data_IF_722916444922
#
_entry.id   IF_722916444922
#
_cell.length_a   1.000
_cell.length_b   1.000
_cell.length_c   1.000
_cell.angle_alpha   90.00
_cell.angle_beta   90.00
_cell.angle_gamma   90.00
#
_symmetry.space_group_name_H-M   'P 1'
#
loop_
_entity.id
_entity.type
_entity.pdbx_description
1 polymer ?
#
# COMPACT_ATOMS: atom_id res chain seq x y z
N UNK A 1 -30.99 -11.44 -4.17
CA UNK A 1 -31.78 -10.41 -3.04
C UNK A 1 -33.20 -10.96 -2.93
N UNK A 2 -34.17 -10.85 -4.36
CA UNK A 2 -35.27 -11.53 -4.53
C UNK A 2 -35.68 -13.05 -4.51
N UNK A 3 -35.27 -13.53 -4.88
CA UNK A 3 -34.97 -15.08 -4.71
C UNK A 3 -35.24 -15.30 -3.31
N UNK A 4 -34.44 -14.85 -2.29
CA UNK A 4 -34.27 -14.91 -0.64
C UNK A 4 -35.66 -15.21 -0.08
N UNK A 5 -35.78 -13.39 -0.20
CA UNK A 5 -37.31 -12.85 0.32
C UNK A 5 -38.62 -14.06 -0.67
N UNK A 6 -38.49 -14.39 -1.86
CA UNK A 6 -39.14 -15.35 -1.77
C UNK A 6 -39.05 -16.79 -1.71
N UNK A 7 -37.72 -16.99 -1.41
CA UNK A 7 -37.77 -18.61 -0.38
C UNK A 7 -38.42 -18.66 1.21
N UNK A 8 -38.36 -17.21 1.91
CA UNK A 8 -38.70 -17.21 3.68
C UNK A 8 -40.71 -17.52 3.07
N UNK A 9 -41.00 -16.55 1.70
CA UNK A 9 -42.19 -16.91 1.61
C UNK A 9 -42.94 -18.81 0.94
N UNK A 10 -41.68 -19.91 0.76
CA UNK A 10 -41.78 -20.83 0.06
C UNK A 10 -42.34 -20.75 -1.13
N UNK A 11 -41.57 -19.56 -2.02
CA UNK A 11 -42.29 -19.27 -3.00
C UNK A 11 -41.28 -19.32 -3.87
N UNK A 12 -39.44 -19.71 -3.79
CA UNK A 12 -38.73 -20.10 -4.60
C UNK A 12 -39.00 -20.57 -6.02
N UNK A 13 -39.21 -19.64 -7.09
CA UNK A 13 -38.37 -20.28 -8.21
C UNK A 13 -36.66 -20.91 -8.15
N UNK A 14 -36.77 -21.82 -8.51
CA UNK A 14 -35.26 -22.59 -8.56
C UNK A 14 -34.50 -22.11 -10.13
N UNK A 15 -35.45 -22.06 -11.07
CA UNK A 15 -35.01 -22.43 -12.32
C UNK A 15 -34.50 -20.82 -12.84
N UNK A 16 -35.53 -19.71 -12.29
CA UNK A 16 -35.09 -18.11 -12.42
C UNK A 16 -34.07 -17.92 -11.72
N UNK A 17 -33.10 -18.53 -10.48
CA UNK A 17 -32.33 -18.37 -9.78
C UNK A 17 -31.44 -19.21 -10.56
N UNK A 18 -30.86 -19.95 -10.46
CA UNK A 18 -29.86 -21.05 -11.46
C UNK A 18 -29.20 -20.16 -13.32
N UNK A 19 -30.68 -19.66 -13.88
CA UNK A 19 -30.13 -18.71 -14.97
C UNK A 19 -28.89 -17.79 -15.13
N UNK A 20 -29.06 -17.43 -13.61
CA UNK A 20 -27.83 -16.18 -13.47
C UNK A 20 -26.91 -16.67 -12.27
N UNK A 21 -27.08 -17.95 -12.39
CA UNK A 21 -25.70 -18.40 -12.39
C UNK A 21 -24.38 -18.47 -12.80
N UNK A 22 -23.30 -18.87 -12.29
CA UNK A 22 -22.27 -19.29 -12.86
C UNK A 22 -21.98 -20.78 -13.87
N UNK A 23 -21.08 -20.73 -14.53
CA UNK A 23 -21.33 -22.00 -15.33
C UNK A 23 -21.11 -23.66 -14.39
N UNK A 24 -20.29 -23.65 -13.03
CA UNK A 24 -19.60 -24.37 -12.22
C UNK A 24 -21.15 -24.28 -10.95
N UNK A 25 -21.84 -23.55 -11.34
CA UNK A 25 -23.14 -23.03 -10.34
C UNK A 25 -22.69 -23.02 -8.78
N UNK A 26 -21.62 -22.32 -8.97
CA UNK A 26 -20.74 -21.63 -7.68
C UNK A 26 -20.85 -20.67 -7.10
N UNK A 27 -21.15 -19.57 -7.72
CA UNK A 27 -21.52 -17.78 -7.56
C UNK A 27 -22.84 -17.23 -8.29
N UNK A 28 -22.94 -16.11 -8.13
CA UNK A 28 -23.72 -15.25 -9.46
C UNK A 28 -22.73 -13.95 -9.20
N UNK A 29 -22.60 -14.42 -10.24
CA UNK A 29 -21.87 -12.88 -10.91
C UNK A 29 -22.70 -11.67 -11.26
N UNK A 30 -22.50 -10.58 -10.89
CA UNK A 30 -23.34 -9.21 -11.30
C UNK A 30 -22.29 -8.28 -11.67
N UNK A 31 -22.60 -7.39 -12.90
CA UNK A 31 -22.25 -6.35 -13.53
C UNK A 31 -22.08 -5.22 -12.26
N UNK A 32 -20.61 -4.75 -11.72
CA UNK A 32 -20.77 -4.45 -10.60
C UNK A 32 -19.24 -4.15 -10.04
N UNK A 33 -18.72 -5.62 -10.00
CA UNK A 33 -17.46 -6.18 -9.49
C UNK A 33 -17.68 -7.15 -8.30
N UNK A 34 -15.92 -7.29 -7.74
CA UNK A 34 -16.13 -8.22 -6.86
C UNK A 34 -17.37 -8.79 -5.58
N UNK A 35 -17.00 -7.54 -5.16
CA UNK A 35 -17.64 -7.08 -3.87
C UNK A 35 -19.39 -7.39 -3.90
N UNK A 36 -19.96 -6.77 -5.05
CA UNK A 36 -21.59 -6.93 -4.72
C UNK A 36 -21.77 -8.77 -5.77
N UNK A 37 -20.96 -9.09 -6.62
CA UNK A 37 -20.79 -10.51 -6.77
C UNK A 37 -20.99 -11.64 -5.03
N UNK A 38 -20.05 -11.07 -4.52
CA UNK A 38 -19.91 -11.85 -3.51
C UNK A 38 -21.81 -11.66 -2.24
N UNK A 39 -21.84 -10.87 -2.48
CA UNK A 39 -22.73 -9.82 -1.70
C UNK A 39 -24.25 -10.72 -2.45
N UNK A 40 -24.44 -10.80 -3.77
CA UNK A 40 -25.73 -11.28 -4.43
C UNK A 40 -25.58 -12.90 -4.44
N UNK A 41 -24.24 -13.39 -4.02
CA UNK A 41 -24.21 -14.88 -3.95
C UNK A 41 -24.42 -15.39 -2.72
N UNK A 42 -23.79 -14.22 -1.69
CA UNK A 42 -24.77 -14.45 -0.20
C UNK A 42 -26.32 -15.15 0.11
N UNK A 43 -26.73 -13.54 -0.80
CA UNK A 43 -28.24 -13.67 -0.82
C UNK A 43 -28.63 -15.44 -1.70
N UNK A 44 -28.18 -15.79 -2.65
CA UNK A 44 -28.78 -16.96 -3.33
C UNK A 44 -28.21 -18.31 -2.32
N UNK A 45 -27.49 -18.20 -2.01
CA UNK A 45 -26.81 -19.01 -0.60
C UNK A 45 -28.00 -19.05 0.61
N UNK A 46 -28.54 -18.13 1.00
CA UNK A 46 -29.45 -18.29 2.09
C UNK A 46 -30.66 -18.77 1.22
N UNK A 47 -30.97 -18.25 0.19
CA UNK A 47 -32.48 -19.03 -0.74
C UNK A 47 -32.56 -20.50 -1.31
N UNK A 48 -30.73 -20.80 -0.93
CA UNK A 48 -30.86 -22.52 -1.28
C UNK A 48 -31.08 -23.22 0.47
N UNK A 49 -30.29 -22.50 1.30
CA UNK A 49 -30.40 -23.13 2.37
C UNK A 49 -31.43 -22.77 2.79
N UNK A 50 -32.39 -21.34 2.65
CA UNK A 50 -34.28 -22.02 3.31
C UNK A 50 -34.84 -22.53 2.42
N UNK A 51 -34.45 -23.05 1.41
CA UNK A 51 -35.24 -24.36 0.29
C UNK A 51 -34.91 -25.80 0.59
N UNK A 52 -34.15 -25.78 1.39
CA UNK A 52 -33.27 -27.16 2.45
C UNK A 52 -32.19 -27.73 1.20
N UNK A 53 -32.00 -27.13 -0.03
CA UNK A 53 -30.93 -27.67 -1.07
C UNK A 53 -29.59 -27.96 -0.88
N UNK A 54 -29.23 -28.40 0.44
CA UNK A 54 -27.91 -28.44 0.62
C UNK A 54 -26.78 -29.01 -0.23
N UNK A 55 -27.43 -29.91 -1.20
CA UNK A 55 -26.01 -30.57 -2.32
C UNK A 55 -25.80 -29.16 -2.81
N UNK A 56 -26.39 -28.43 -3.14
CA UNK A 56 -26.37 -27.44 -4.37
C UNK A 56 -25.81 -25.91 -3.84
N UNK A 57 -26.26 -26.23 -2.78
CA UNK A 57 -25.64 -24.83 -1.23
C UNK A 57 -23.78 -24.92 -1.08
N UNK A 58 -23.57 -26.32 -1.27
CA UNK A 58 -22.41 -26.93 -1.59
C UNK A 58 -20.54 -26.36 -1.64
N UNK A 59 -21.25 -25.97 -3.16
CA UNK A 59 -20.37 -25.50 -3.82
C UNK A 59 -20.02 -24.32 -3.69
N UNK A 60 -21.36 -23.27 -3.30
CA UNK A 60 -21.46 -21.87 -3.23
C UNK A 60 -20.55 -21.81 -1.65
N UNK A 61 -20.70 -22.60 -0.50
CA UNK A 61 -19.89 -22.25 0.72
C UNK A 61 -18.42 -22.36 0.10
N UNK A 62 -17.85 -23.25 -0.83
CA UNK A 62 -16.68 -23.65 -0.85
C UNK A 62 -15.77 -22.45 -1.80
N UNK A 63 -17.01 -22.11 -2.48
CA UNK A 63 -16.46 -21.01 -3.09
C UNK A 63 -16.30 -19.71 -2.19
N UNK A 64 -17.06 -19.38 -1.37
CA UNK A 64 -16.59 -18.44 0.09
C UNK A 64 -15.21 -18.24 0.06
N UNK A 65 -15.03 -19.60 0.84
CA UNK A 65 -13.80 -19.77 1.28
C UNK A 65 -12.38 -19.45 0.54
N UNK A 66 -12.26 -19.37 -0.70
CA UNK A 66 -11.98 -18.99 -1.82
C UNK A 66 -11.23 -17.32 -1.81
N UNK A 67 -12.52 -16.66 -1.46
CA UNK A 67 -13.02 -15.53 -1.93
C UNK A 67 -12.79 -14.51 -0.37
N UNK A 68 -12.18 -15.09 0.75
CA UNK A 68 -12.16 -14.14 1.87
C UNK A 68 -10.52 -13.58 2.17
N UNK A 69 -10.76 -12.22 2.19
CA UNK A 69 -9.25 -11.55 2.34
C UNK A 69 -8.69 -11.74 3.54
N UNK A 70 -7.43 -11.28 3.26
CA UNK A 70 -6.56 -11.63 4.46
C UNK A 70 -7.31 -10.35 6.08
N UNK A 71 -6.77 -10.92 7.22
CA UNK A 71 -7.90 -10.22 8.27
C UNK A 71 -9.58 -10.96 8.32
N UNK A 72 -9.66 -12.01 7.51
CA UNK A 72 -10.99 -12.14 7.43
C UNK A 72 -12.43 -11.72 6.64
N UNK A 73 -12.02 -10.64 6.13
CA UNK A 73 -13.41 -10.15 5.50
C UNK A 73 -13.82 -10.08 4.05
N UNK A 74 -14.68 -10.01 4.00
CA UNK A 74 -15.06 -9.50 2.61
C UNK A 74 -14.70 -8.88 1.48
N UNK A 75 -14.01 -7.70 2.40
CA UNK A 75 -14.01 -6.27 1.64
C UNK A 75 -14.52 -5.24 1.85
N UNK A 76 -15.84 -5.27 1.70
CA UNK A 76 -16.75 -4.31 2.27
C UNK A 76 -17.73 -5.09 3.56
N UNK A 77 -17.88 -4.27 4.03
CA UNK A 77 -18.73 -4.67 5.88
C UNK A 77 -20.00 -5.60 5.38
N UNK A 78 -21.00 -4.90 4.05
CA UNK A 78 -22.34 -5.66 3.52
C UNK A 78 -21.86 -6.63 3.11
N UNK A 79 -20.65 -7.31 2.24
CA UNK A 79 -20.27 -8.16 1.92
C UNK A 79 -19.75 -9.04 3.06
N UNK A 80 -19.52 -8.77 3.41
CA UNK A 80 -18.69 -9.32 5.20
C UNK A 80 -19.90 -9.64 6.04
N UNK A 81 -21.14 -8.53 6.35
CA UNK A 81 -21.89 -9.59 7.17
C UNK A 81 -23.06 -10.29 7.00
N UNK A 82 -23.18 -10.16 5.06
CA UNK A 82 -24.00 -11.45 4.72
C UNK A 82 -23.36 -12.66 4.04
N UNK A 83 -22.10 -12.87 3.89
CA UNK A 83 -21.27 -13.83 3.73
C UNK A 83 -21.77 -14.55 4.82
N UNK A 84 -21.04 -13.70 6.17
CA UNK A 84 -20.68 -14.77 7.51
C UNK A 84 -22.61 -14.97 7.57
N UNK A 85 -23.01 -14.60 7.38
CA UNK A 85 -24.72 -14.82 7.46
C UNK A 85 -25.11 -16.13 6.84
N UNK A 86 -24.66 -16.17 5.81
CA UNK A 86 -25.15 -17.25 4.49
C UNK A 86 -24.55 -18.14 4.88
N UNK A 87 -23.01 -18.49 5.50
CA UNK A 87 -22.14 -19.68 5.83
C UNK A 87 -22.83 -19.65 7.07
N UNK A 88 -23.18 -19.21 7.94
CA UNK A 88 -23.45 -19.79 9.14
C UNK A 88 -25.12 -20.24 9.50
N UNK A 89 -25.65 -19.90 8.51
CA UNK A 89 -26.71 -20.48 8.35
C UNK A 89 -27.02 -22.10 7.79
N UNK A 90 -26.13 -22.00 6.79
CA UNK A 90 -25.80 -23.17 6.02
C UNK A 90 -25.26 -24.31 7.03
N UNK A 91 -24.06 -23.84 7.94
CA UNK A 91 -24.05 -25.10 9.07
C UNK A 91 -24.27 -25.09 10.32
N UNK A 92 -25.59 -24.48 10.61
CA UNK A 92 -26.01 -24.10 11.30
C UNK A 92 -27.53 -25.48 10.98
N UNK A 93 -27.69 -25.66 9.84
CA UNK A 93 -28.76 -26.28 9.41
C UNK A 93 -27.89 -27.61 8.41
N UNK A 94 -26.45 -27.52 7.72
CA UNK A 94 -26.31 -28.87 7.07
C UNK A 94 -26.07 -29.50 7.96
N UNK A 95 -25.92 -31.10 7.58
CA UNK A 95 -25.15 -32.09 8.25
C UNK A 95 -23.51 -31.65 8.50
N UNK A 96 -22.67 -31.67 9.29
CA UNK A 96 -21.20 -31.96 9.14
C UNK A 96 -20.57 -32.89 9.15
N UNK A 97 -19.89 -33.27 7.61
CA UNK A 97 -18.98 -34.40 7.40
C UNK A 97 -18.12 -34.63 8.75
N UNK A 98 -17.53 -35.92 8.77
CA UNK A 98 -16.51 -36.50 9.63
C UNK A 98 -14.94 -35.75 8.85
N UNK A 99 -14.35 -35.38 10.17
CA UNK A 99 -13.36 -34.60 9.89
C UNK A 99 -12.14 -35.02 11.19
N UNK A 100 -11.21 -35.76 9.85
CA UNK A 100 -9.70 -36.38 10.07
C UNK A 100 -8.84 -35.77 9.39
N UNK A 101 -8.43 -34.71 9.31
CA UNK A 101 -7.55 -34.20 8.23
C UNK A 101 -6.11 -33.92 8.82
N UNK A 102 -4.94 -34.42 7.78
CA UNK A 102 -3.32 -34.12 8.12
C UNK A 102 -2.85 -33.20 7.00
N UNK A 103 -2.45 -32.03 7.21
CA UNK A 103 -1.87 -31.26 7.22
C UNK A 103 -0.33 -31.18 7.13
N UNK A 104 0.65 -31.23 6.05
CA UNK A 104 2.23 -31.02 6.53
C UNK A 104 2.46 -30.00 5.42
N UNK A 105 3.13 -28.80 5.86
CA UNK A 105 3.50 -27.69 5.35
C UNK A 105 5.00 -27.46 5.41
N UNK A 106 5.74 -27.61 4.33
CA UNK A 106 7.10 -27.49 4.03
C UNK A 106 7.29 -26.27 3.82
N UNK A 107 8.13 -25.40 4.30
CA UNK A 107 8.41 -23.81 4.49
C UNK A 107 9.87 -23.87 3.69
N UNK A 108 10.29 -23.09 2.73
CA UNK A 108 11.87 -23.18 2.78
C UNK A 108 12.87 -22.50 3.57
N UNK A 109 13.55 -23.63 3.22
CA UNK A 109 14.88 -23.32 4.48
C UNK A 109 14.88 -24.34 5.41
N UNK A 110 13.90 -24.76 5.75
CA UNK A 110 13.25 -25.73 6.73
C UNK A 110 13.52 -27.00 6.04
N UNK A 111 14.49 -27.67 7.17
CA UNK A 111 14.79 -29.21 7.19
C UNK A 111 13.55 -30.16 6.79
N UNK A 112 12.67 -29.94 8.38
CA UNK A 112 11.20 -31.02 8.01
C UNK A 112 9.89 -29.88 8.15
N UNK A 113 8.71 -30.49 7.80
CA UNK A 113 7.47 -29.92 7.62
C UNK A 113 7.03 -29.88 8.88
N UNK A 114 6.17 -28.43 9.04
CA UNK A 114 5.46 -28.18 10.07
C UNK A 114 4.34 -29.32 10.09
N UNK A 115 3.33 -29.92 10.92
CA UNK A 115 2.73 -30.98 10.84
C UNK A 115 1.99 -30.33 11.34
N UNK A 116 0.07 -30.54 10.89
CA UNK A 116 -0.93 -30.28 11.81
C UNK A 116 -1.93 -31.34 11.01
N UNK A 117 -2.64 -31.27 12.69
CA UNK A 117 -3.65 -32.13 12.84
C UNK A 117 -5.02 -31.80 13.25
N UNK A 118 -6.16 -32.30 12.55
CA UNK A 118 -7.22 -31.31 12.52
C UNK A 118 -8.45 -32.45 12.45
N UNK A 119 -8.98 -32.93 13.84
CA UNK A 119 -9.67 -33.76 14.16
C UNK A 119 -11.12 -32.24 14.57
N UNK A 120 -12.63 -33.55 14.80
CA UNK A 120 -13.52 -33.08 15.83
C UNK A 120 -13.30 -32.10 16.49
N UNK A 121 -12.50 -32.15 17.53
CA UNK A 121 -12.19 -31.57 18.90
C UNK A 121 -11.19 -29.87 18.49
N UNK A 122 -11.15 -29.94 17.47
CA UNK A 122 -10.00 -28.86 16.49
C UNK A 122 -9.71 -28.08 15.65
N UNK A 123 -11.18 -28.77 14.34
CA UNK A 123 -11.26 -28.33 13.28
C UNK A 123 -11.46 -26.51 12.76
N UNK A 124 -11.91 -26.24 14.34
CA UNK A 124 -12.06 -24.63 14.15
C UNK A 124 -10.54 -23.94 14.42
N UNK A 125 -9.66 -24.58 15.03
CA UNK A 125 -8.38 -23.86 15.36
C UNK A 125 -7.93 -23.36 14.24
N UNK A 126 -7.03 -22.37 13.80
CA UNK A 126 -6.15 -21.96 13.35
C UNK A 126 -4.96 -22.19 13.51
N UNK A 127 -4.04 -22.34 12.48
CA UNK A 127 -2.79 -22.87 12.30
C UNK A 127 -1.62 -21.91 11.92
N UNK A 128 -0.52 -21.50 12.52
CA UNK A 128 0.12 -20.60 12.12
C UNK A 128 1.11 -21.10 11.73
N UNK A 129 1.91 -20.59 10.40
CA UNK A 129 3.66 -20.99 10.62
C UNK A 129 4.50 -19.64 9.84
N UNK A 130 5.38 -18.99 9.80
CA UNK A 130 5.79 -17.80 9.49
C UNK A 130 7.02 -18.24 9.14
N UNK A 131 7.72 -17.63 7.91
CA UNK A 131 8.74 -17.18 7.53
C UNK A 131 9.85 -15.56 7.16
N UNK A 132 10.94 -15.60 6.92
CA UNK A 132 11.19 -14.29 7.01
C UNK A 132 11.24 -14.26 5.06
N UNK A 133 11.58 -14.79 4.17
CA UNK A 133 11.43 -14.38 3.26
C UNK A 133 9.97 -14.20 2.50
N UNK A 134 10.18 -13.74 1.38
CA UNK A 134 9.01 -13.75 0.43
C UNK A 134 9.49 -14.13 -0.92
N UNK A 135 8.54 -14.61 -1.72
CA UNK A 135 8.57 -15.12 -3.21
C UNK A 135 9.34 -16.43 -2.96
N UNK A 136 8.88 -17.20 -2.24
CA UNK A 136 9.18 -18.37 -1.80
C UNK A 136 8.18 -19.47 -2.48
N UNK A 137 8.60 -20.61 -2.85
CA UNK A 137 8.03 -21.76 -2.97
C UNK A 137 7.20 -22.69 -1.81
N UNK A 138 6.21 -22.68 -1.53
CA UNK A 138 5.37 -23.99 -0.17
C UNK A 138 4.93 -25.01 -0.75
N UNK A 139 5.36 -26.16 -0.35
CA UNK A 139 4.72 -27.36 -0.48
C UNK A 139 3.77 -27.95 1.09
N UNK A 140 2.99 -27.85 0.55
CA UNK A 140 1.03 -28.23 1.33
C UNK A 140 1.01 -29.46 1.33
N UNK A 141 0.64 -30.75 1.73
CA UNK A 141 0.89 -31.82 1.36
C UNK A 141 -0.61 -32.06 2.73
N UNK A 142 -1.78 -32.33 2.15
CA UNK A 142 -3.07 -32.88 3.02
C UNK A 142 -3.60 -34.74 2.65
N UNK A 143 -3.57 -34.83 3.70
CA UNK A 143 -4.10 -36.17 3.89
C UNK A 143 -5.30 -36.58 4.90
N UNK A 144 -6.07 -37.73 4.77
CA UNK A 144 -7.04 -37.95 5.65
C UNK A 144 -8.70 -37.51 4.88
N UNK A 145 -9.51 -37.20 5.80
CA UNK A 145 -11.14 -37.09 5.36
C UNK A 145 -11.28 -35.77 5.99
N UNK A 146 -11.76 -34.12 5.28
CA UNK A 146 -12.26 -33.15 5.52
C UNK A 146 -11.77 -32.32 4.15
N UNK A 147 -12.14 -30.95 4.92
CA UNK A 147 -11.37 -29.74 3.56
C UNK A 147 -10.89 -28.45 4.74
N UNK A 148 -9.67 -28.15 4.49
CA UNK A 148 -8.90 -26.96 5.06
C UNK A 148 -8.76 -26.13 4.12
N UNK A 149 -8.39 -24.58 4.52
CA UNK A 149 -8.76 -23.42 4.14
C UNK A 149 -6.87 -23.22 4.50
N UNK A 150 -6.33 -23.11 3.57
CA UNK A 150 -5.03 -22.52 3.56
C UNK A 150 -4.68 -21.14 2.96
N UNK A 151 -4.10 -20.26 3.78
CA UNK A 151 -3.92 -19.27 3.50
C UNK A 151 -2.50 -18.18 3.63
N UNK A 152 -1.88 -17.83 2.58
CA UNK A 152 -0.85 -17.37 2.44
C UNK A 152 -0.92 -15.68 2.27
N UNK A 153 0.07 -15.20 3.23
CA UNK A 153 -0.02 -13.93 3.51
C UNK A 153 1.42 -13.12 3.69
N UNK A 154 1.68 -12.63 2.49
CA UNK A 154 3.23 -12.04 2.88
C UNK A 154 2.59 -10.27 2.71
N UNK A 155 3.44 -9.81 4.61
CA UNK A 155 3.46 -8.26 4.20
C UNK A 155 4.97 -7.85 4.05
N UNK A 156 5.13 -6.98 3.28
CA UNK A 156 5.95 -6.13 2.85
C UNK A 156 5.82 -4.37 2.76
N UNK A 157 7.05 -3.56 2.65
CA UNK A 157 6.96 -2.57 2.41
C UNK A 157 7.13 -2.42 0.93
N UNK A 158 6.13 -1.95 0.01
CA UNK A 158 6.04 -1.49 -1.21
C UNK A 158 6.64 -0.05 -1.47
N UNK A 159 6.89 -0.03 -2.22
CA UNK A 159 7.35 1.12 -2.75
C UNK A 159 6.20 1.98 -3.90
N UNK A 160 5.60 2.79 -2.87
CA UNK A 160 4.14 3.11 -3.95
C UNK A 160 3.69 3.37 -5.71
N UNK A 161 3.74 2.63 -5.96
CA UNK A 161 3.70 3.05 -7.32
C UNK A 161 2.52 4.04 -7.29
N UNK A 162 2.96 5.45 -8.04
CA UNK A 162 1.71 6.02 -8.56
C UNK A 162 1.26 5.47 -10.09
N UNK A 163 0.39 4.46 -10.02
CA UNK A 163 0.12 4.23 -11.81
C UNK A 163 -0.28 5.20 -12.06
N UNK A 164 -0.21 5.85 -13.42
CA UNK A 164 -0.87 6.84 -13.97
C UNK A 164 -2.97 6.50 -14.31
N UNK A 165 -3.18 5.33 -13.84
CA UNK A 165 -4.37 4.83 -13.88
C UNK A 165 -4.68 4.69 -12.35
N UNK A 166 -4.53 5.18 -11.31
CA UNK A 166 -5.02 5.25 -10.13
C UNK A 166 -6.46 5.81 -9.98
N UNK A 167 -6.66 6.56 -10.67
CA UNK A 167 -7.94 7.91 -10.67
C UNK A 167 -8.57 7.80 -11.76
N UNK A 168 -9.23 6.47 -11.52
CA UNK A 168 -10.01 6.06 -12.82
C UNK A 168 -11.53 6.57 -12.59
N UNK A 169 -12.25 6.28 -11.40
CA UNK A 169 -13.11 6.88 -10.79
C UNK A 169 -13.20 8.26 -10.28
N UNK A 170 -12.44 8.63 -9.75
CA UNK A 170 -11.86 9.90 -8.98
C UNK A 170 -11.43 10.67 -9.84
N UNK A 171 -11.38 12.12 -9.90
CA UNK A 171 -10.26 13.36 -10.18
C UNK A 171 -10.38 14.02 -8.77
N UNK A 172 -8.80 14.19 -8.24
CA UNK A 172 -8.55 14.29 -6.99
C UNK A 172 -7.46 14.85 -7.19
N UNK A 173 -8.17 16.94 -6.40
CA UNK A 173 -6.80 17.51 -6.28
C UNK A 173 -6.03 17.58 -4.95
N UNK A 174 -4.98 17.95 -4.58
CA UNK A 174 -4.72 18.38 -3.39
C UNK A 174 -3.31 19.49 -3.10
N UNK A 175 -3.73 20.35 -2.56
CA UNK A 175 -2.98 21.34 -2.22
C UNK A 175 -2.98 21.87 -1.23
N UNK A 176 -1.63 22.56 -0.77
CA UNK A 176 -1.10 22.86 0.65
C UNK A 176 -0.57 23.74 0.62
N UNK A 177 -1.59 24.71 0.84
CA UNK A 177 -1.24 26.61 1.14
C UNK A 177 -0.11 26.60 2.36
N UNK A 178 0.74 27.57 2.16
CA UNK A 178 1.19 28.27 3.44
C UNK A 178 -0.14 29.29 4.65
N UNK A 179 -0.33 28.86 5.96
CA UNK A 179 -0.79 30.07 6.45
C UNK A 179 0.14 30.73 7.40
N UNK A 180 -0.46 31.55 7.95
CA UNK A 180 -0.07 32.45 8.63
C UNK A 180 0.95 31.85 10.04
N UNK A 181 2.28 32.15 10.31
CA UNK A 181 2.84 31.85 11.03
C UNK A 181 2.89 32.22 12.47
N UNK A 182 1.94 31.39 13.16
CA UNK A 182 1.76 32.18 14.75
C UNK A 182 2.52 31.25 15.99
N UNK A 183 3.80 32.06 16.50
CA UNK A 183 4.22 31.37 17.90
C UNK A 183 5.14 30.61 17.32
N UNK A 184 6.25 30.32 16.36
CA UNK A 184 6.57 28.80 16.44
C UNK A 184 6.14 27.90 15.45
N UNK A 185 5.02 27.83 15.37
CA UNK A 185 4.36 26.75 14.99
C UNK A 185 4.03 26.81 13.49
N UNK A 186 4.51 26.20 12.60
CA UNK A 186 3.72 26.22 11.08
C UNK A 186 2.49 25.69 10.80
N UNK A 187 1.68 26.62 10.57
CA UNK A 187 0.40 26.09 10.35
C UNK A 187 0.21 25.71 8.73
N UNK A 188 -0.38 25.08 8.14
CA UNK A 188 -0.65 24.76 6.38
C UNK A 188 -2.36 24.91 6.83
N UNK A 189 -3.01 24.90 5.56
CA UNK A 189 -3.95 24.88 5.00
C UNK A 189 -4.05 24.31 3.77
N UNK A 190 -4.72 22.50 4.20
CA UNK A 190 -4.66 21.23 3.33
C UNK A 190 -6.22 21.40 2.58
N UNK A 191 -6.02 21.85 1.09
CA UNK A 191 -7.74 22.00 0.11
C UNK A 191 -7.37 20.46 -0.30
N UNK A 192 -8.18 20.12 -0.51
CA UNK A 192 -8.70 18.78 -1.13
C UNK A 192 -10.35 18.84 -1.43
N UNK A 193 -9.80 18.72 -3.29
CA UNK A 193 -10.98 19.18 -3.82
C UNK A 193 -10.97 17.57 -4.55
N UNK A 194 -12.63 17.13 -4.94
CA UNK A 194 -12.93 15.49 -4.93
C UNK A 194 -13.38 15.88 -5.95
N UNK A 195 -14.10 14.98 -6.91
CA UNK A 195 -15.30 15.38 -8.22
C UNK A 195 -15.15 13.16 -9.07
N UNK A 196 -16.61 12.89 -8.64
CA UNK A 196 -17.01 11.51 -9.35
C UNK A 196 -16.70 11.70 -10.97
N UNK A 197 -16.00 10.72 -11.29
CA UNK A 197 -15.74 10.31 -12.86
C UNK A 197 -16.92 9.39 -13.05
N UNK A 198 -18.43 9.96 -13.07
CA UNK A 198 -19.30 9.07 -14.13
C UNK A 198 -19.96 10.18 -14.51
N UNK A 199 -21.18 9.59 -15.41
CA UNK A 199 -22.16 10.37 -16.38
C UNK A 199 -23.14 10.64 -16.08
N UNK A 200 -23.44 9.65 -15.32
CA UNK A 200 -25.24 9.60 -14.97
C UNK A 200 -25.51 9.56 -13.27
N UNK A 201 -24.48 9.20 -12.37
CA UNK A 201 -24.77 8.86 -11.03
C UNK A 201 -23.91 9.81 -10.16
N UNK A 202 -24.45 10.24 -8.81
CA UNK A 202 -22.80 10.73 -8.07
C UNK A 202 -22.99 9.39 -7.30
N UNK A 203 -21.24 9.23 -6.54
CA UNK A 203 -20.78 8.10 -6.00
C UNK A 203 -21.47 8.18 -4.76
N UNK A 204 -21.93 7.09 -4.44
CA UNK A 204 -22.07 6.82 -2.54
C UNK A 204 -21.44 7.18 -1.89
N UNK A 205 -21.77 6.17 -0.67
CA UNK A 205 -20.86 7.04 0.78
C UNK A 205 -19.51 6.50 0.27
N UNK A 206 -18.46 7.53 0.66
CA UNK A 206 -17.46 7.98 -0.32
C UNK A 206 -16.82 8.23 0.81
N UNK A 207 -15.45 7.40 1.38
CA UNK A 207 -14.23 7.98 2.68
C UNK A 207 -13.20 8.40 1.65
N UNK A 208 -13.00 9.23 2.39
CA UNK A 208 -11.36 10.30 2.39
C UNK A 208 -10.50 9.71 3.56
N UNK A 209 -9.66 8.89 2.91
CA UNK A 209 -8.18 8.53 4.09
C UNK A 209 -7.24 9.33 4.02
N UNK A 210 -6.88 10.41 5.02
CA UNK A 210 -5.70 11.33 4.69
C UNK A 210 -4.24 11.03 5.53
N UNK A 211 -3.62 10.36 5.22
CA UNK A 211 -1.97 10.26 6.15
C UNK A 211 -1.75 11.64 6.27
N UNK A 212 -1.59 11.24 7.89
CA UNK A 212 -0.68 13.12 8.20
C UNK A 212 0.37 13.08 7.89
N UNK A 213 1.55 14.43 8.09
CA UNK A 213 2.50 14.26 7.79
C UNK A 213 2.95 13.83 8.92
N UNK A 214 4.31 13.87 9.43
CA UNK A 214 4.68 13.61 10.65
C UNK A 214 5.00 14.57 11.55
N UNK A 215 4.85 15.16 12.88
CA UNK A 215 4.80 15.51 13.29
C UNK A 215 3.89 16.77 13.23
N UNK A 216 2.58 16.71 12.39
CA UNK A 216 1.37 17.54 12.26
C UNK A 216 0.08 17.02 12.77
N UNK A 217 -0.04 17.93 13.15
CA UNK A 217 -2.00 17.46 13.68
C UNK A 217 -2.90 18.31 13.31
N UNK A 218 -3.98 17.77 12.80
CA UNK A 218 -5.25 18.71 12.65
C UNK A 218 -6.32 19.49 13.24
N UNK A 219 -6.67 20.65 12.76
CA UNK A 219 -7.67 21.66 13.72
C UNK A 219 -8.87 21.33 13.30
N UNK A 220 -9.05 20.46 14.82
CA UNK A 220 -9.97 20.48 15.42
C UNK A 220 -11.64 21.04 14.92
N UNK A 221 -11.22 22.58 15.45
CA UNK A 221 -12.79 23.13 15.09
C UNK A 221 -12.68 23.66 13.57
N UNK A 222 -12.09 23.55 12.53
CA UNK A 222 -12.17 23.19 11.44
C UNK A 222 -12.99 22.09 11.22
N UNK A 223 -12.43 20.80 11.25
CA UNK A 223 -13.19 19.82 10.80
C UNK A 223 -14.76 19.95 11.49
N UNK A 224 -14.84 20.06 12.45
CA UNK A 224 -15.93 20.41 13.47
C UNK A 224 -17.18 21.29 12.66
N UNK A 225 -16.80 22.42 12.14
CA UNK A 225 -17.54 23.34 11.06
C UNK A 225 -17.88 23.01 9.92
N UNK A 226 -16.89 21.80 9.81
CA UNK A 226 -17.39 21.13 8.58
C UNK A 226 -18.69 19.88 8.57
N UNK A 227 -17.94 19.29 9.72
CA UNK A 227 -19.25 17.82 10.22
C UNK A 227 -20.67 18.92 10.88
N UNK A 228 -20.24 19.70 11.76
CA UNK A 228 -21.57 20.17 12.48
C UNK A 228 -22.38 21.25 11.85
N UNK A 229 -24.11 21.73 12.05
CA UNK A 229 -24.95 22.16 11.48
C UNK A 229 -25.29 22.12 10.26
N UNK A 230 -26.58 22.76 10.10
CA UNK A 230 -27.20 22.84 8.21
C UNK A 230 -26.96 22.53 7.60
N UNK A 231 -25.52 23.26 7.18
CA UNK A 231 -24.84 22.85 5.73
C UNK A 231 -23.44 22.40 6.25
N UNK A 232 -23.63 21.16 6.88
CA UNK A 232 -22.25 19.72 6.17
C UNK A 232 -22.05 19.95 5.60
N UNK A 233 -20.90 19.70 4.82
CA UNK A 233 -19.93 19.07 4.00
C UNK A 233 -19.44 17.61 4.50
N UNK A 234 -18.97 17.29 5.19
CA UNK A 234 -18.87 16.12 6.14
C UNK A 234 -20.17 15.37 6.56
N UNK A 235 -20.10 14.18 6.15
CA UNK A 235 -21.46 13.40 7.41
C UNK A 235 -20.08 12.90 8.54
N UNK A 236 -19.06 12.87 8.79
CA UNK A 236 -18.54 12.91 10.15
C UNK A 236 -16.93 12.69 9.69
N UNK A 237 -15.75 12.82 11.08
CA UNK A 237 -14.45 12.26 10.87
C UNK A 237 -14.18 11.83 11.88
N UNK A 238 -13.26 11.00 11.85
CA UNK A 238 -12.41 9.86 12.66
C UNK A 238 -10.63 10.03 13.15
N UNK A 239 -10.24 10.54 14.06
CA UNK A 239 -8.74 10.51 14.00
C UNK A 239 -8.58 9.49 14.57
N UNK A 240 -7.93 8.60 13.74
CA UNK A 240 -6.92 7.15 14.03
C UNK A 240 -5.88 6.80 14.28
N UNK A 241 -5.15 7.08 15.81
CA UNK A 241 -4.17 7.21 16.23
C UNK A 241 -3.32 5.74 15.92
N UNK A 242 -4.53 4.15 16.00
CA UNK A 242 -4.22 2.81 16.50
C UNK A 242 -3.47 2.25 14.96
N UNK A 243 -4.59 2.89 13.99
CA UNK A 243 -4.37 2.24 12.56
C UNK A 243 -2.75 2.93 11.92
N UNK A 244 -2.55 4.16 12.11
CA UNK A 244 -1.01 4.58 11.44
C UNK A 244 -0.18 5.28 12.55
N UNK A 245 1.38 4.87 12.53
CA UNK A 245 2.37 5.42 13.42
C UNK A 245 2.26 6.59 13.22
N UNK A 246 2.01 7.56 11.69
CA UNK A 246 1.88 8.82 11.70
C UNK A 246 0.53 9.65 11.94
N UNK A 247 0.02 9.09 12.51
CA UNK A 247 -1.71 9.72 12.41
C UNK A 247 -2.27 9.37 11.40
N UNK A 248 -3.44 9.44 11.27
CA UNK A 248 -4.44 9.17 10.36
C UNK A 248 -5.95 10.29 10.88
N UNK A 249 -6.42 10.81 9.26
CA UNK A 249 -7.65 11.19 9.54
C UNK A 249 -8.40 11.06 8.61
N UNK A 250 -8.99 10.18 9.12
CA UNK A 250 -10.82 9.66 7.93
C UNK A 250 -11.75 10.55 8.23
N UNK A 251 -12.07 10.90 6.93
CA UNK A 251 -13.36 11.89 7.01
C UNK A 251 -14.39 10.85 5.93
N UNK A 252 -15.66 10.92 6.39
CA UNK A 252 -16.92 10.41 5.72
C UNK A 252 -18.11 11.18 4.82
N UNK A 253 -18.03 11.24 3.85
CA UNK A 253 -18.92 11.77 2.91
C UNK A 253 -20.04 11.25 2.47
N UNK A 254 -21.26 11.51 2.67
CA UNK A 254 -22.83 11.07 2.27
C UNK A 254 -22.87 10.51 0.54
N UNK A 255 -22.07 11.48 -0.27
CA UNK A 255 -21.52 11.38 -1.81
C UNK A 255 -20.94 12.08 -1.95
N UNK A 256 -20.40 11.79 -3.29
CA UNK A 256 -19.50 12.65 -4.14
C UNK A 256 -20.16 13.05 -5.33
N UNK A 257 -20.22 14.36 -5.53
CA UNK A 257 -20.90 14.53 -6.83
C UNK A 257 -20.31 13.97 -8.46
N UNK A 258 -20.91 13.87 -9.04
CA UNK A 258 -20.15 14.10 -10.54
C UNK A 258 -20.35 15.00 -11.19
N UNK A 259 -21.17 16.41 -11.13
CA UNK A 259 -21.05 17.42 -11.57
C UNK A 259 -19.98 18.34 -11.45
N UNK A 260 -20.20 18.55 -9.56
CA UNK A 260 -19.24 19.83 -9.28
C UNK A 260 -18.25 19.73 -8.26
N UNK A 261 -16.66 19.79 -8.11
CA UNK A 261 -16.05 19.22 -7.30
C UNK A 261 -16.56 19.51 -5.52
N UNK A 262 -16.26 18.73 -5.05
CA UNK A 262 -16.49 19.41 -3.31
C UNK A 262 -15.39 19.59 -2.88
N UNK A 263 -15.46 20.40 -2.99
CA UNK A 263 -14.12 21.34 -1.37
C UNK A 263 -14.14 20.92 0.01
N UNK A 264 -12.98 20.49 0.18
CA UNK A 264 -12.93 19.76 1.89
C UNK A 264 -11.55 20.44 2.25
N UNK A 265 -11.45 21.35 3.01
CA UNK A 265 -10.37 22.52 3.36
C UNK A 265 -10.00 22.93 4.82
N UNK A 266 -9.41 22.49 5.45
CA UNK A 266 -8.99 22.42 7.21
C UNK A 266 -7.69 22.48 7.34
N UNK A 267 -7.14 23.67 8.37
CA UNK A 267 -5.97 23.73 8.99
C UNK A 267 -5.09 22.29 9.72
N UNK A 268 -3.60 22.33 9.14
CA UNK A 268 -2.75 21.66 9.71
C UNK A 268 -1.84 22.29 10.32
N UNK A 269 -1.37 21.76 11.63
CA UNK A 269 -0.23 22.37 12.47
C UNK A 269 1.09 21.78 12.84
N UNK A 270 2.06 22.33 12.75
CA UNK A 270 3.19 21.19 13.27
C UNK A 270 3.57 21.77 14.90
N UNK A 271 3.35 20.47 15.09
CA UNK A 271 3.54 20.31 17.05
C UNK A 271 4.94 20.07 16.98
N UNK A 272 5.49 19.09 16.18
CA UNK A 272 7.03 18.66 16.00
C UNK A 272 7.61 18.90 14.85
N UNK A 273 8.85 19.41 15.03
CA UNK A 273 9.84 19.81 14.09
C UNK A 273 10.83 18.41 13.68
N UNK A 274 10.22 18.00 12.37
CA UNK A 274 11.05 16.72 12.11
C UNK A 274 12.55 17.19 10.71
N UNK A 275 13.28 16.86 11.12
CA UNK A 275 14.46 17.13 10.77
C UNK A 275 14.18 17.01 9.07
N UNK A 276 13.86 15.76 8.44
CA UNK A 276 12.89 15.33 6.80
C UNK A 276 11.75 14.90 6.91
N UNK A 277 10.77 15.60 6.58
CA UNK A 277 9.28 15.12 5.98
C UNK A 277 9.40 14.40 5.01
N UNK A 278 8.64 13.34 5.39
CA UNK A 278 8.29 12.40 3.98
C UNK A 278 7.19 12.91 3.71
N UNK A 279 6.75 12.81 2.21
CA UNK A 279 4.78 12.91 2.11
C UNK A 279 4.54 12.13 2.44
N UNK A 280 2.85 12.82 2.53
CA UNK A 280 1.59 12.07 2.93
C UNK A 280 0.94 12.02 1.89
N UNK A 281 -0.01 10.91 2.41
CA UNK A 281 -1.02 10.83 1.24
C UNK A 281 -2.56 10.45 1.37
N UNK A 282 -3.73 11.52 0.37
CA UNK A 282 -4.54 11.62 0.98
C UNK A 282 -4.98 9.75 -0.41
N UNK A 283 -6.29 9.18 0.35
CA UNK A 283 -6.93 8.91 -0.79
C UNK A 283 -8.35 8.74 -0.61
N UNK A 284 -9.18 8.23 -1.71
CA UNK A 284 -10.53 8.07 -2.08
C UNK A 284 -11.10 7.13 -2.56
N UNK A 285 -12.10 6.27 -1.78
CA UNK A 285 -12.46 5.61 -2.35
C UNK A 285 -14.39 5.12 -1.87
N UNK A 286 -14.89 4.25 -2.68
CA UNK A 286 -16.68 4.53 -2.47
C UNK A 286 -16.37 3.60 -1.09
N UNK A 287 -17.50 3.31 -0.36
CA UNK A 287 -17.37 2.55 0.72
C UNK A 287 -17.69 1.06 0.16
N UNK A 288 -18.57 0.51 -0.54
CA UNK A 288 -18.60 -0.31 -1.06
C UNK A 288 -17.75 -0.87 -2.25
N UNK A 289 -17.01 -0.15 -2.80
CA UNK A 289 -15.66 -0.25 -3.69
C UNK A 289 -14.41 0.67 -3.88
N UNK A 290 -13.32 -0.89 -3.48
CA UNK A 290 -12.21 -0.34 -3.02
C UNK A 290 -11.45 0.61 -4.03
N UNK A 291 -11.87 0.71 -5.13
CA UNK A 291 -10.87 1.68 -6.22
C UNK A 291 -10.87 2.32 -6.01
N UNK A 292 -9.72 2.91 -5.10
CA UNK A 292 -9.22 4.13 -4.70
C UNK A 292 -8.22 4.60 -5.36
N UNK A 293 -8.07 6.27 -5.34
CA UNK A 293 -7.54 7.41 -6.19
C UNK A 293 -6.74 7.59 -4.88
N UNK A 294 -5.39 7.99 -5.44
CA UNK A 294 -4.53 8.26 -4.31
C UNK A 294 -3.42 9.22 -5.12
N UNK A 295 -3.36 10.51 -3.79
CA UNK A 295 -2.62 11.56 -4.01
C UNK A 295 -1.94 12.08 -3.30
N UNK A 296 -0.69 12.70 -3.35
CA UNK A 296 0.49 12.35 -2.30
C UNK A 296 0.50 13.98 -2.08
N UNK A 297 0.32 14.76 -0.82
CA UNK A 297 0.93 16.31 -0.95
C UNK A 297 2.23 16.54 0.26
N UNK A 298 3.20 17.45 -0.15
CA UNK A 298 4.40 17.61 0.92
C UNK A 298 4.18 19.24 0.96
N UNK A 299 5.04 20.24 1.92
CA UNK A 299 5.12 21.57 1.84
C UNK A 299 6.31 21.99 0.52
N UNK A 300 6.98 21.48 0.72
CA UNK A 300 8.62 21.86 -0.35
C UNK A 300 8.25 21.09 -1.55
N UNK A 301 7.45 20.15 -1.98
CA UNK A 301 7.64 19.36 -3.30
C UNK A 301 6.70 19.57 -3.64
N UNK A 302 6.55 19.62 -5.54
CA UNK A 302 5.41 19.87 -5.92
C UNK A 302 4.83 18.83 -6.27
N UNK A 303 3.40 18.64 -5.91
CA UNK A 303 3.00 17.94 -5.68
C UNK A 303 3.06 16.85 -4.76
N UNK A 304 3.61 16.80 -3.82
CA UNK A 304 4.18 15.87 -2.82
C UNK A 304 4.28 14.36 -3.34
N UNK A 305 5.30 14.43 -4.69
CA UNK A 305 5.95 13.38 -5.41
C UNK A 305 7.36 12.92 -4.39
N UNK A 306 6.94 11.40 -4.27
CA UNK A 306 8.28 10.63 -3.62
C UNK A 306 9.63 11.24 -4.45
N UNK A 307 10.23 11.64 -3.67
CA UNK A 307 12.06 11.26 -4.85
C UNK A 307 11.76 9.52 -5.13
N UNK A 308 12.27 10.04 -6.45
CA UNK A 308 12.56 8.72 -7.25
C UNK A 308 14.17 8.86 -8.00
N UNK A 309 14.62 8.02 -8.06
CA UNK A 309 16.25 7.67 -8.47
C UNK A 309 15.43 6.91 -10.06
N UNK A 310 15.77 7.61 -10.99
CA UNK A 310 14.47 7.06 -12.33
C UNK A 310 16.18 7.06 -13.33
N UNK A 311 16.35 5.92 -14.11
CA UNK A 311 17.17 5.45 -14.73
C UNK A 311 16.10 4.67 -15.92
N UNK A 312 16.35 5.94 -17.22
CA UNK A 312 15.58 5.02 -18.31
C UNK A 312 13.86 4.81 -18.45
N UNK A 313 13.89 3.40 -17.53
CA UNK A 313 12.75 2.78 -17.21
C UNK A 313 12.43 2.37 -15.98
N UNK A 314 13.58 2.65 -15.38
CA UNK A 314 13.80 1.74 -13.79
C UNK A 314 13.58 3.01 -12.86
N UNK A 315 12.73 2.99 -11.60
CA UNK A 315 13.07 3.87 -9.99
C UNK A 315 13.14 3.36 -9.49
N UNK A 316 13.98 3.91 -8.43
CA UNK A 316 14.04 3.49 -6.77
C UNK A 316 13.22 4.66 -6.12
N UNK A 317 13.23 4.26 -5.03
CA UNK A 317 12.51 5.28 -3.87
C UNK A 317 13.95 5.79 -3.44
N UNK A 318 13.75 7.42 -3.64
CA UNK A 318 14.80 8.23 -3.26
C UNK A 318 14.40 8.47 -1.57
N UNK A 319 13.99 8.42 -0.66
CA UNK A 319 13.85 8.97 0.70
C UNK A 319 14.58 8.42 1.65
N UNK A 320 16.11 8.18 1.33
CA UNK A 320 16.94 7.69 2.29
C UNK A 320 17.67 9.24 3.39
N UNK A 321 18.72 8.96 3.84
CA UNK A 321 19.37 9.83 4.76
C UNK A 321 20.05 10.45 3.51
N UNK A 322 20.96 11.48 3.34
CA UNK A 322 21.85 12.04 2.65
C UNK A 322 23.25 11.60 3.23
N UNK A 323 23.73 11.30 2.45
CA UNK A 323 25.42 11.21 2.71
C UNK A 323 26.13 12.60 3.19
N UNK A 324 26.01 13.44 4.38
CA UNK A 324 26.93 14.74 4.96
C UNK A 324 28.19 14.45 4.35
N UNK A 325 28.60 15.72 3.53
CA UNK A 325 29.78 16.21 3.23
C UNK A 325 30.29 16.58 4.59
N UNK A 326 31.60 15.82 5.32
CA UNK A 326 32.42 16.11 6.59
C UNK A 326 32.94 17.64 6.00
N UNK A 327 32.89 19.13 6.05
CA UNK A 327 33.44 20.28 5.94
C UNK A 327 34.35 20.36 7.09
N UNK A 328 34.28 19.64 8.15
CA UNK A 328 35.38 19.98 9.19
C UNK A 328 36.58 19.37 9.28
N UNK A 329 37.94 19.99 10.03
CA UNK A 329 39.32 19.63 9.66
C UNK A 329 39.20 18.09 10.36
N UNK A 330 38.97 17.50 9.51
CA UNK A 330 39.48 15.97 9.94
C UNK A 330 40.95 15.59 9.54
N UNK A 331 41.96 14.49 10.60
CA UNK A 331 42.65 14.31 10.28
C UNK A 331 42.92 13.35 9.85
N UNK A 332 44.48 13.18 9.06
CA UNK A 332 44.76 11.98 8.08
C UNK A 332 44.73 10.23 8.48
N UNK A 333 44.75 10.58 10.44
CA UNK A 333 44.65 9.31 11.22
C UNK A 333 43.04 8.60 11.18
N UNK A 334 42.04 9.66 11.07
CA UNK A 334 40.66 9.53 11.21
C UNK A 334 40.45 8.94 10.19
N UNK A 335 40.76 9.50 8.48
CA UNK A 335 40.22 9.06 7.62
C UNK A 335 41.04 7.52 7.36
N UNK A 336 42.16 7.35 7.68
CA UNK A 336 43.12 6.13 7.38
C UNK A 336 42.56 5.01 8.48
N UNK A 337 41.63 5.42 9.63
CA UNK A 337 41.18 4.15 10.42
C UNK A 337 39.90 3.74 10.13
N UNK A 338 38.59 4.93 9.47
CA UNK A 338 38.11 4.88 8.60
C UNK A 338 37.92 3.93 7.40
N UNK A 339 38.83 4.34 6.59
CA UNK A 339 39.62 2.83 5.43
C UNK A 339 39.53 1.87 5.61
N UNK A 340 39.81 1.50 6.90
CA UNK A 340 40.86 0.42 7.85
C UNK A 340 39.10 -0.19 7.87
N UNK A 341 38.36 0.32 7.98
CA UNK A 341 36.64 -0.51 8.62
C UNK A 341 36.16 -1.02 7.07
N UNK A 342 36.55 -0.51 5.99
CA UNK A 342 36.25 -0.90 4.53
C UNK A 342 36.16 -2.34 4.38
N UNK A 343 34.71 -2.69 3.71
CA UNK A 343 34.91 -4.51 3.23
C UNK A 343 35.60 -4.51 1.91
N UNK A 344 35.47 -6.03 1.65
CA UNK A 344 36.11 -6.26 0.23
C UNK A 344 35.36 -5.29 -1.05
N UNK A 345 33.89 -5.02 -1.15
CA UNK A 345 32.67 -4.77 -1.51
C UNK A 345 32.95 -2.73 -1.35
N UNK A 346 33.89 -2.66 -0.51
CA UNK A 346 34.06 -0.92 -0.44
C UNK A 346 34.54 -0.45 -1.87
N UNK A 347 34.65 0.88 -2.07
CA UNK A 347 35.21 1.26 -3.09
C UNK A 347 35.62 2.77 -2.50
N UNK A 348 37.04 3.34 -2.56
CA UNK A 348 37.74 4.50 -2.06
C UNK A 348 38.31 5.40 -3.52
N UNK A 349 37.91 6.17 -3.55
CA UNK A 349 38.40 7.50 -5.00
C UNK A 349 38.47 8.73 -4.47
N UNK A 350 39.12 9.39 -5.44
CA UNK A 350 39.59 10.77 -5.77
C UNK A 350 39.36 10.82 -6.86
N UNK A 351 38.01 11.70 -6.54
CA UNK A 351 37.06 12.66 -7.91
C UNK A 351 37.02 14.24 -8.09
N UNK A 352 36.75 14.50 -9.24
CA UNK A 352 36.83 15.93 -9.64
C UNK A 352 35.71 16.08 -10.29
N UNK A 353 35.08 17.39 -9.84
CA UNK A 353 33.90 17.16 -10.10
C UNK A 353 33.57 18.06 -11.79
N UNK A 354 32.76 17.59 -13.17
CA UNK A 354 33.66 18.29 -14.23
C UNK A 354 32.24 18.99 -14.25
N UNK A 355 31.14 18.24 -13.97
CA UNK A 355 29.73 18.80 -14.44
C UNK A 355 28.79 18.57 -13.23
N UNK A 356 27.74 19.45 -13.24
CA UNK A 356 26.49 19.50 -12.39
C UNK A 356 25.37 19.76 -12.99
N UNK A 357 24.44 18.78 -12.99
CA UNK A 357 23.10 18.74 -13.88
C UNK A 357 21.92 19.20 -12.18
N UNK A 358 21.13 20.12 -12.24
CA UNK A 358 20.34 20.13 -10.83
C UNK A 358 19.03 19.99 -11.99
N UNK A 359 18.19 18.82 -11.50
CA UNK A 359 16.81 18.17 -11.69
C UNK A 359 15.91 18.16 -10.82
N UNK A 360 14.49 18.09 -10.98
CA UNK A 360 13.42 18.10 -9.76
C UNK A 360 13.71 16.91 -9.18
N UNK A 361 13.50 15.85 -9.42
CA UNK A 361 13.93 14.97 -8.79
C UNK A 361 15.33 14.10 -8.57
N UNK A 362 16.70 14.25 -9.29
CA UNK A 362 17.64 13.08 -9.24
C UNK A 362 18.55 14.52 -9.56
N UNK A 363 19.57 14.82 -9.06
CA UNK A 363 20.82 15.86 -9.06
C UNK A 363 21.91 14.66 -9.46
N UNK A 364 22.74 15.17 -11.21
CA UNK A 364 23.53 14.40 -11.41
C UNK A 364 24.81 15.17 -11.86
N UNK A 365 25.45 14.55 -10.64
CA UNK A 365 27.29 14.98 -10.89
C UNK A 365 27.91 13.98 -11.85
N UNK A 366 28.81 14.57 -12.90
CA UNK A 366 29.84 13.98 -13.58
C UNK A 366 31.10 13.96 -13.05
N UNK A 367 31.31 13.54 -12.40
CA UNK A 367 33.04 13.26 -12.33
C UNK A 367 33.38 12.38 -12.61
N UNK A 368 35.34 13.11 -12.57
CA UNK A 368 36.61 12.29 -13.54
C UNK A 368 37.08 11.28 -12.07
N UNK A 369 37.43 10.43 -12.16
CA UNK A 369 38.37 9.52 -11.25
C UNK A 369 39.70 10.44 -11.57
N UNK A 370 39.87 10.75 -10.45
CA UNK A 370 41.95 10.73 -10.11
C UNK A 370 42.66 10.23 -9.86
N UNK A 371 42.41 9.29 -8.61
CA UNK A 371 43.13 8.66 -8.44
C UNK A 371 42.18 7.80 -7.51
N UNK A 372 42.55 6.36 -7.85
CA UNK A 372 41.87 4.91 -6.85
C UNK A 372 42.94 4.48 -5.42
N UNK A 373 41.71 4.56 -4.31
CA UNK A 373 42.88 4.19 -3.76
C UNK A 373 42.45 2.68 -2.84
N UNK A 374 41.01 2.37 -3.16
CA UNK A 374 40.52 1.37 -3.19
C UNK A 374 39.43 0.77 -4.32
N UNK A 375 40.45 -0.03 -5.20
CA UNK A 375 38.88 -0.78 -6.11
C UNK A 375 38.19 -1.30 -5.79
N UNK A 376 36.60 -1.24 -6.04
CA UNK A 376 35.52 -2.15 -6.02
C UNK A 376 35.39 -3.19 -6.40
N UNK A 377 34.78 -4.28 -6.50
CA UNK A 377 34.44 -5.19 -6.86
C UNK A 377 33.65 -5.14 -8.48
N UNK A 378 32.83 -4.60 -8.60
CA UNK A 378 32.18 -3.94 -9.69
C UNK A 378 32.74 -3.30 -10.88
N UNK A 379 33.63 -2.19 -10.48
CA UNK A 379 34.14 -1.11 -11.47
C UNK A 379 35.55 -1.19 -11.81
N UNK A 380 35.68 -1.77 -12.93
CA UNK A 380 37.21 -2.55 -13.08
C UNK A 380 38.25 -1.07 -13.85
N UNK A 381 39.15 -0.68 -13.26
CA UNK A 381 39.95 0.58 -13.67
C UNK A 381 39.47 1.61 -14.39
N UNK A 382 39.08 2.15 -13.14
CA UNK A 382 38.08 3.77 -13.04
C UNK A 382 39.00 4.88 -13.23
N UNK A 383 40.29 4.48 -12.99
CA UNK A 383 41.17 5.75 -13.07
C UNK A 383 40.75 6.09 -14.36
N UNK A 384 40.75 7.68 -14.38
CA UNK A 384 40.89 8.55 -15.23
C UNK A 384 39.42 8.83 -16.02
N UNK A 385 38.71 7.83 -15.80
CA UNK A 385 37.19 7.76 -16.51
C UNK A 385 36.32 8.94 -15.53
N UNK A 386 35.29 9.03 -16.61
CA UNK A 386 34.24 9.68 -16.12
C UNK A 386 33.19 9.12 -15.46
N UNK A 387 32.61 9.23 -14.49
CA UNK A 387 31.69 8.70 -14.11
C UNK A 387 30.27 9.28 -13.28
N UNK A 388 29.18 9.21 -13.54
CA UNK A 388 28.02 9.46 -12.90
C UNK A 388 27.61 9.03 -11.94
N UNK A 389 27.53 10.22 -10.75
CA UNK A 389 26.91 10.12 -9.48
C UNK A 389 25.70 11.32 -9.31
N UNK A 390 24.73 9.91 -8.64
CA UNK A 390 23.62 10.91 -8.40
C UNK A 390 23.41 11.36 -6.79
N UNK A 391 22.49 11.97 -6.90
CA UNK A 391 22.33 12.82 -5.37
C UNK A 391 20.66 13.36 -5.77
N UNK A 392 20.15 12.89 -4.21
CA UNK A 392 18.88 13.71 -4.09
C UNK A 392 18.96 15.19 -3.39
N UNK A 393 17.43 16.14 -4.16
CA UNK A 393 17.89 17.42 -4.12
C UNK A 393 17.90 17.45 -2.52
N UNK A 394 16.69 17.30 -1.99
CA UNK A 394 17.07 17.85 -0.44
C UNK A 394 19.05 17.38 0.02
N UNK A 395 19.20 16.41 -0.91
CA UNK A 395 21.00 16.58 -0.56
C UNK A 395 22.19 17.94 -0.75
N UNK A 396 21.65 18.58 -1.71
CA UNK A 396 22.28 19.91 -2.24
C UNK A 396 23.21 20.36 -1.51
N UNK A 397 22.31 21.22 -0.43
CA UNK A 397 23.18 21.42 0.72
C UNK A 397 24.23 20.75 1.63
N UNK A 398 23.90 19.77 2.26
CA UNK A 398 24.65 19.14 3.15
C UNK A 398 25.71 17.98 2.11
N UNK A 399 25.97 18.16 0.79
CA UNK A 399 26.78 17.11 0.01
C UNK A 399 27.62 18.64 -0.23
N UNK A 400 27.22 19.98 -0.83
CA UNK A 400 28.20 21.12 -1.04
C UNK A 400 28.86 21.37 -2.10
N UNK A 401 28.39 19.89 -3.36
CA UNK A 401 29.65 19.70 -3.98
C UNK A 401 29.80 20.80 -5.43
N UNK A 402 31.19 21.25 -5.57
CA UNK A 402 31.34 22.63 -6.71
C UNK A 402 31.98 21.90 -7.63
N UNK A 403 31.57 22.68 -9.25
CA UNK A 403 32.13 22.26 -10.24
C UNK A 403 33.96 22.38 -9.88
N UNK A 404 34.85 21.79 -10.58
CA UNK A 404 36.10 22.08 -10.75
C UNK A 404 36.70 21.76 -9.30
N UNK A 405 36.55 21.37 -8.84
CA UNK A 405 36.45 20.65 -6.97
C UNK A 405 37.06 19.29 -7.14
N UNK A 406 38.01 18.66 -6.22
CA UNK A 406 38.16 17.16 -5.82
C UNK A 406 37.38 16.53 -4.28
N UNK A 407 36.98 15.65 -4.74
CA UNK A 407 36.69 15.17 -3.52
C UNK A 407 37.20 13.71 -3.19
N UNK A 408 37.54 13.48 -1.76
CA UNK A 408 37.18 11.74 -1.67
C UNK A 408 36.12 11.05 -1.49
N UNK A 409 35.84 9.96 -1.82
CA UNK A 409 34.44 9.29 -1.55
C UNK A 409 34.87 8.62 -0.95
N UNK A 410 34.22 7.45 -0.72
CA UNK A 410 34.19 6.33 0.47
C UNK A 410 32.58 6.12 -0.07
N UNK A 411 32.54 4.44 -0.58
CA UNK A 411 30.96 3.99 -1.44
C UNK A 411 31.36 2.19 -0.59
N UNK A 412 29.91 1.71 -0.78
CA UNK A 412 30.37 0.03 -0.99
C UNK A 412 29.68 -0.05 -2.52
N UNK A 413 29.52 -1.25 -3.15
CA UNK A 413 29.65 -1.96 -4.34
C UNK A 413 27.77 -2.33 -4.26
N UNK A 414 26.96 -1.55 -3.24
CA UNK A 414 26.12 -1.89 -3.28
C UNK A 414 25.22 -0.51 -3.81
N UNK A 415 26.17 0.52 -3.75
CA UNK A 415 25.74 2.01 -4.01
C UNK A 415 25.92 1.89 -5.70
N UNK A 416 26.39 0.85 -6.54
CA UNK A 416 26.65 1.22 -7.90
C UNK A 416 25.87 0.49 -8.76
N UNK A 417 25.06 1.38 -9.08
CA UNK A 417 23.98 1.04 -10.73
C UNK A 417 25.04 0.26 -11.68
N UNK A 418 24.59 -0.85 -12.36
CA UNK A 418 24.88 -0.70 -13.94
C UNK A 418 24.16 -0.80 -14.89
N UNK A 419 24.54 0.20 -15.35
CA UNK A 419 23.87 0.34 -16.90
C UNK A 419 23.89 -0.44 -17.85
N UNK A 420 23.52 -1.95 -17.95
CA UNK A 420 23.41 -2.62 -18.89
C UNK A 420 23.84 -2.67 -20.22
N UNK A 421 22.95 -1.71 -20.52
CA UNK A 421 22.89 -0.42 -21.95
C UNK A 421 23.96 -0.07 -22.87
N UNK A 422 25.32 0.47 -21.70
CA UNK A 422 26.01 0.90 -23.14
C UNK A 422 27.32 -0.19 -23.05
N UNK A 423 26.89 -1.42 -23.60
CA UNK A 423 27.84 -2.37 -24.31
C UNK A 423 27.06 -2.66 -25.37
N UNK A 424 27.06 -2.51 -26.16
CA UNK A 424 26.83 -2.48 -27.81
C UNK A 424 27.66 -1.44 -28.85
#
# INVERSE_FOLDING_TARGET
ITSYALANENKLNRDILYKFASPELSHWPVPGGKMFTLEATAYALLALVRAKAFEDARPVVRWFNSQQFVGGGYGSTQATIMVYHAVAEYWTNAKEPEYDLNVDILLPGRSKPDKFSFNRENHYTTRTSKINDINQDVKVTATGTGEATVKMVSLYYAIPKQKESDCQKFNVSVELEEGKMADDEKIYKLKIEVLFLDKDKDATMSILDIGLLTGFTVNTNDLDLLSKGPARTIDRYEMNTVLSERGSLIIYLDKVSHQRPEEIAFRIHQKLKVGVLQPAAVSVYEYYDRTSCVKFYHPERRAGHLLQLCTESECTCAEENCSMQKSGQISNDERTTKICESTETSKIEYVMVEGINFELSTDTYQMRIVEVIKEGSIDVGPAGKLRTFLSYQHCREALGLKKDKTYLIMGSSKDTHRDDKKGT
#
